data_IF_495793899418
#
_entry.id   IF_495793899418
#
_cell.length_a   1.000
_cell.length_b   1.000
_cell.length_c   1.000
_cell.angle_alpha   90.00
_cell.angle_beta   90.00
_cell.angle_gamma   90.00
#
_symmetry.space_group_name_H-M   'P 1'
#
loop_
_entity.id
_entity.type
_entity.pdbx_description
1 polymer ?
#
# COMPACT_ATOMS: atom_id res chain seq x y z
N UNK A 1 7.17 -26.98 -25.15
CA UNK A 1 7.20 -26.11 -26.14
C UNK A 1 8.52 -25.50 -26.27
N UNK A 2 9.56 -25.18 -27.30
CA UNK A 2 10.52 -24.67 -27.30
C UNK A 2 10.45 -23.29 -27.03
N UNK A 3 11.17 -22.35 -26.13
CA UNK A 3 11.60 -21.20 -25.52
C UNK A 3 9.81 -20.45 -24.56
N UNK A 4 9.04 -21.71 -24.17
CA UNK A 4 8.11 -21.59 -22.92
C UNK A 4 9.07 -21.82 -21.72
N UNK A 5 9.25 -20.31 -21.00
CA UNK A 5 9.04 -20.68 -19.58
C UNK A 5 8.36 -20.27 -18.36
N UNK A 6 8.06 -21.45 -17.76
CA UNK A 6 6.78 -21.09 -16.58
C UNK A 6 7.91 -21.07 -15.25
N UNK A 7 7.52 -20.00 -14.75
CA UNK A 7 7.24 -20.32 -13.07
C UNK A 7 6.46 -19.48 -12.37
N UNK A 8 5.74 -20.79 -10.94
CA UNK A 8 4.93 -20.49 -9.90
C UNK A 8 5.63 -20.94 -8.54
N UNK A 9 5.37 -20.03 -8.02
CA UNK A 9 5.78 -19.99 -6.51
C UNK A 9 4.84 -19.66 -5.51
N UNK A 10 4.57 -20.33 -4.37
CA UNK A 10 3.28 -19.78 -3.18
C UNK A 10 4.12 -19.80 -1.89
N UNK A 11 3.44 -18.77 -1.05
CA UNK A 11 4.18 -18.75 -0.05
C UNK A 11 3.44 -18.54 1.11
N UNK A 12 3.45 -19.24 2.18
CA UNK A 12 2.80 -19.00 3.38
C UNK A 12 3.48 -18.23 4.21
N UNK A 13 3.14 -17.21 5.57
CA UNK A 13 4.18 -17.24 6.48
C UNK A 13 3.01 -16.89 7.93
N UNK A 14 3.21 -16.95 9.00
CA UNK A 14 2.22 -16.96 10.14
C UNK A 14 3.71 -16.61 11.11
N UNK A 15 3.10 -15.57 11.97
CA UNK A 15 3.91 -15.09 13.03
C UNK A 15 2.90 -14.73 13.98
N UNK A 16 3.18 -15.88 15.07
CA UNK A 16 2.51 -15.13 16.77
C UNK A 16 3.89 -14.73 16.95
N UNK A 17 3.36 -13.64 17.92
CA UNK A 17 3.81 -12.81 18.85
C UNK A 17 3.57 -12.44 20.21
N UNK A 18 3.71 -13.71 20.88
CA UNK A 18 3.24 -14.25 22.09
C UNK A 18 3.67 -13.80 23.44
N UNK A 19 4.91 -12.68 23.20
CA UNK A 19 5.51 -12.11 24.40
C UNK A 19 4.69 -10.62 24.77
N UNK A 20 4.05 -9.76 23.67
CA UNK A 20 3.40 -8.60 23.93
C UNK A 20 1.47 -8.50 24.11
N UNK A 21 1.09 -8.27 24.69
CA UNK A 21 -0.25 -7.85 25.38
C UNK A 21 -0.72 -7.17 24.60
N UNK A 22 0.21 -6.22 24.10
CA UNK A 22 -0.37 -5.03 23.05
C UNK A 22 0.39 -5.00 21.75
N UNK A 23 -0.14 -4.14 21.24
CA UNK A 23 0.26 -4.25 19.29
C UNK A 23 -0.16 -4.99 18.76
N UNK A 24 0.73 -5.80 17.77
CA UNK A 24 0.79 -6.93 16.39
C UNK A 24 0.72 -7.72 17.66
N UNK A 25 -0.55 -8.78 17.03
CA UNK A 25 -0.54 -9.84 18.04
C UNK A 25 0.05 -11.32 17.39
N UNK A 26 -0.70 -10.95 15.95
CA UNK A 26 -0.78 -12.57 14.91
C UNK A 26 -0.43 -11.54 13.54
N UNK A 27 0.41 -12.08 12.53
CA UNK A 27 0.42 -11.73 11.56
C UNK A 27 -0.17 -12.79 10.29
N UNK A 28 -0.19 -13.02 9.25
CA UNK A 28 -0.82 -13.97 8.57
C UNK A 28 -0.60 -13.65 6.88
N UNK A 29 0.75 -14.10 6.62
CA UNK A 29 0.68 -13.50 4.39
C UNK A 29 0.81 -14.88 3.77
N UNK A 30 -0.30 -14.54 3.00
CA UNK A 30 0.04 -15.55 1.47
C UNK A 30 0.27 -14.73 0.27
N UNK A 31 1.30 -15.21 -0.57
CA UNK A 31 1.40 -14.72 -1.81
C UNK A 31 2.16 -15.81 -2.43
N UNK A 32 1.44 -15.43 -3.59
CA UNK A 32 1.51 -16.23 -4.90
C UNK A 32 2.32 -15.28 -5.92
N UNK A 33 3.18 -16.04 -6.74
CA UNK A 33 3.54 -15.30 -8.22
C UNK A 33 3.83 -16.30 -8.72
N UNK A 34 3.25 -15.73 -10.53
CA UNK A 34 3.37 -16.71 -11.65
C UNK A 34 4.25 -16.08 -12.52
N UNK A 35 5.10 -16.41 -13.29
CA UNK A 35 5.74 -15.73 -14.28
C UNK A 35 5.44 -16.61 -15.48
N UNK A 36 5.57 -16.28 -16.76
CA UNK A 36 5.56 -16.72 -18.17
C UNK A 36 5.59 -16.21 -19.08
N UNK A 37 7.08 -16.79 -19.82
CA UNK A 37 7.72 -16.01 -20.53
C UNK A 37 7.77 -17.19 -22.14
N UNK A 38 7.90 -16.17 -23.12
CA UNK A 38 7.44 -16.79 -24.28
C UNK A 38 8.27 -16.29 -25.40
N UNK A 39 9.14 -17.15 -26.38
CA UNK A 39 9.96 -16.59 -27.50
C UNK A 39 11.37 -16.82 -27.38
N UNK A 40 11.42 -16.06 -28.58
CA UNK A 40 13.12 -16.62 -28.89
C UNK A 40 13.51 -15.02 -28.37
N UNK A 41 14.83 -15.02 -27.30
CA UNK A 41 15.30 -13.52 -26.76
C UNK A 41 15.94 -13.03 -27.46
N UNK A 42 16.71 -13.74 -28.72
CA UNK A 42 17.54 -13.31 -30.09
C UNK A 42 16.49 -12.76 -31.03
N UNK A 43 15.68 -13.01 -30.69
CA UNK A 43 14.11 -12.61 -31.88
C UNK A 43 13.20 -11.79 -31.23
N UNK A 44 12.62 -12.73 -30.43
CA UNK A 44 11.04 -11.81 -29.85
C UNK A 44 11.09 -12.44 -28.54
N UNK A 45 11.17 -12.16 -27.34
CA UNK A 45 10.35 -12.54 -26.04
C UNK A 45 9.41 -11.57 -25.60
N UNK A 46 8.15 -11.71 -25.31
CA UNK A 46 7.18 -11.41 -24.45
C UNK A 46 7.37 -12.29 -22.87
N UNK A 47 7.01 -11.67 -22.14
CA UNK A 47 7.39 -12.07 -19.94
C UNK A 47 5.77 -11.43 -19.85
N UNK A 48 5.14 -12.36 -19.26
CA UNK A 48 3.70 -11.73 -18.05
C UNK A 48 4.41 -12.26 -16.98
N UNK A 49 3.78 -11.97 -16.49
CA UNK A 49 4.20 -11.35 -14.06
C UNK A 49 2.71 -11.19 -13.70
N UNK A 50 2.46 -12.09 -13.05
CA UNK A 50 1.46 -11.76 -11.67
C UNK A 50 1.54 -12.14 -10.14
N UNK A 51 1.35 -10.98 -9.81
CA UNK A 51 1.74 -11.40 -8.18
C UNK A 51 0.39 -10.87 -7.43
N UNK A 52 0.04 -11.94 -6.40
CA UNK A 52 -1.04 -11.66 -5.59
C UNK A 52 -1.07 -11.75 -4.07
N UNK A 53 -0.54 -10.77 -3.09
CA UNK A 53 -0.45 -10.68 -1.66
C UNK A 53 -1.92 -10.34 -1.07
N UNK A 54 -1.73 -11.31 0.11
CA UNK A 54 -3.04 -11.23 1.38
C UNK A 54 -1.84 -10.78 2.90
N UNK A 55 -1.94 -9.99 3.05
CA UNK A 55 -1.68 -9.88 4.42
C UNK A 55 -2.76 -9.63 5.78
N UNK A 56 -2.97 -10.28 6.60
CA UNK A 56 -4.01 -10.02 7.65
C UNK A 56 -3.29 -10.08 9.24
N UNK A 57 -3.65 -9.26 9.89
CA UNK A 57 -2.65 -8.78 11.02
C UNK A 57 -3.99 -8.27 12.61
N UNK A 58 -3.70 -9.08 13.66
CA UNK A 58 -4.16 -8.28 14.53
C UNK A 58 -3.64 -7.43 15.13
N UNK A 59 -4.26 -6.04 15.94
CA UNK A 59 -3.49 -5.72 16.77
C UNK A 59 -4.62 -5.66 17.80
N UNK A 60 -3.97 -5.58 19.20
CA UNK A 60 -4.15 -4.77 20.66
C UNK A 60 -3.80 -3.74 21.05
N UNK A 61 -4.87 -2.95 21.52
CA UNK A 61 -3.99 -1.57 22.05
C UNK A 61 -5.24 -1.64 23.48
N UNK A 62 -4.34 -0.46 24.20
CA UNK A 62 -5.32 -0.01 25.77
C UNK A 62 -4.90 1.23 25.23
N UNK A 63 -6.17 1.99 25.28
CA UNK A 63 -6.20 3.75 25.99
C UNK A 63 -5.48 3.85 27.35
N UNK A 64 -4.84 4.71 27.62
CA UNK A 64 -4.43 5.73 28.59
C UNK A 64 -5.81 6.15 29.23
N UNK A 65 -5.84 6.44 30.41
CA UNK A 65 -6.62 7.65 30.75
C UNK A 65 -5.78 9.05 31.09
N UNK A 66 -6.49 9.89 30.82
CA UNK A 66 -6.05 11.51 30.55
C UNK A 66 -5.80 11.64 32.04
N UNK A 67 -5.65 11.01 33.13
CA UNK A 67 -5.03 11.47 34.85
C UNK A 67 -3.98 11.49 34.48
N UNK A 68 -3.25 13.15 35.43
CA UNK A 68 -2.29 13.57 35.53
C UNK A 68 -1.47 12.78 36.49
N UNK A 69 0.01 11.77 36.07
CA UNK A 69 0.63 11.45 37.00
C UNK A 69 1.01 9.86 35.91
N UNK A 70 1.98 9.28 36.64
CA UNK A 70 2.44 7.85 36.64
C UNK A 70 1.29 6.64 35.90
N UNK A 71 1.06 6.63 34.62
CA UNK A 71 -0.31 5.72 34.53
C UNK A 71 -0.03 4.37 34.39
N UNK A 72 -0.69 3.88 35.25
CA UNK A 72 -0.11 2.01 35.32
C UNK A 72 -1.57 1.83 35.22
N UNK A 73 -1.77 1.70 33.59
CA UNK A 73 -2.78 1.02 33.05
C UNK A 73 -3.34 -0.68 33.38
N UNK A 74 -4.10 -0.27 34.47
CA UNK A 74 -4.58 -1.78 35.00
C UNK A 74 -5.86 -2.73 34.55
N UNK A 75 -6.46 -1.28 33.53
CA UNK A 75 -8.06 -1.93 33.55
C UNK A 75 -8.39 -2.00 32.12
N UNK A 76 -8.85 -3.33 32.35
CA UNK A 76 -9.44 -3.85 30.96
C UNK A 76 -10.51 -3.01 30.03
N UNK A 77 -10.95 -2.27 30.80
CA UNK A 77 -12.04 -1.44 30.39
C UNK A 77 -11.69 -0.60 29.34
N UNK A 78 -10.35 -0.56 28.91
CA UNK A 78 -9.57 0.68 27.50
C UNK A 78 -8.94 -0.47 26.85
N UNK A 79 -8.97 -1.53 26.64
CA UNK A 79 -8.68 -2.52 26.01
C UNK A 79 -9.28 -2.05 24.58
N UNK A 80 -9.03 -2.21 23.29
CA UNK A 80 -9.79 -2.57 22.28
C UNK A 80 -8.42 -3.27 21.13
N UNK A 81 -8.96 -3.69 20.26
CA UNK A 81 -8.39 -4.20 18.75
C UNK A 81 -8.67 -3.95 17.11
N UNK A 82 -7.93 -4.31 16.57
CA UNK A 82 -8.40 -4.16 15.28
C UNK A 82 -7.97 -5.32 14.39
N UNK A 83 -8.70 -5.85 13.31
CA UNK A 83 -8.30 -6.91 12.54
C UNK A 83 -8.14 -5.83 10.57
N UNK A 84 -6.99 -6.02 10.43
CA UNK A 84 -6.23 -5.39 9.70
C UNK A 84 -5.85 -6.39 8.11
N UNK A 85 -6.54 -5.75 7.33
CA UNK A 85 -6.76 -6.51 6.03
C UNK A 85 -5.86 -5.84 4.56
N UNK A 86 -4.59 -6.35 4.49
CA UNK A 86 -4.14 -6.11 2.98
C UNK A 86 -3.98 -6.76 1.90
N UNK A 87 -4.24 -6.34 0.72
CA UNK A 87 -3.97 -7.21 -0.81
C UNK A 87 -3.26 -6.00 -1.24
N UNK A 88 -2.19 -6.64 -2.05
CA UNK A 88 -1.16 -6.36 -3.03
C UNK A 88 -1.30 -6.83 -4.48
N UNK A 89 -1.92 -6.66 -5.39
CA UNK A 89 -2.00 -6.99 -7.06
C UNK A 89 -0.97 -6.46 -7.46
N UNK A 90 -0.46 -7.41 -8.38
CA UNK A 90 0.46 -6.83 -9.65
C UNK A 90 0.48 -7.75 -11.03
N UNK A 91 0.20 -6.82 -11.85
CA UNK A 91 0.43 -7.83 -13.40
C UNK A 91 1.37 -6.87 -14.00
N UNK A 92 2.29 -7.45 -14.53
CA UNK A 92 3.12 -7.11 -15.62
C UNK A 92 3.06 -7.75 -16.83
N UNK A 93 2.94 -7.15 -18.26
CA UNK A 93 3.72 -7.71 -19.61
C UNK A 93 4.76 -6.99 -19.76
N UNK A 94 5.67 -7.75 -20.33
CA UNK A 94 6.83 -6.97 -20.84
C UNK A 94 7.27 -7.55 -22.21
N UNK A 95 7.84 -6.86 -23.26
CA UNK A 95 8.34 -7.26 -24.78
C UNK A 95 10.19 -6.61 -24.50
N UNK A 96 10.35 -7.61 -24.99
CA UNK A 96 11.95 -7.25 -25.63
C UNK A 96 11.81 -7.66 -27.27
N UNK A 97 11.94 -7.14 -28.33
CA UNK A 97 12.40 -7.14 -29.57
C UNK A 97 13.98 -6.94 -29.90
N UNK A 98 14.76 -7.53 -30.11
CA UNK A 98 15.85 -7.14 -31.25
C UNK A 98 15.09 -6.94 -32.64
N UNK A 99 14.74 -5.32 -33.13
CA UNK A 99 14.47 -5.39 -34.44
C UNK A 99 15.74 -5.70 -35.29
N UNK A 100 16.75 -5.07 -34.99
CA UNK A 100 18.13 -5.09 -35.63
C UNK A 100 19.86 -5.55 -34.85
N UNK A 101 20.49 -5.87 -35.63
CA UNK A 101 21.88 -6.01 -34.76
C UNK A 101 21.86 -5.32 -33.43
N UNK A 102 21.98 -4.01 -34.10
CA UNK A 102 21.75 -2.54 -33.40
C UNK A 102 21.17 -1.97 -32.55
N UNK A 103 19.90 -2.57 -32.80
CA UNK A 103 18.58 -1.94 -32.27
C UNK A 103 17.49 -2.87 -31.68
N UNK A 104 17.50 -2.86 -30.09
CA UNK A 104 16.44 -3.01 -29.20
C UNK A 104 15.14 -2.45 -29.08
N UNK A 105 13.94 -2.80 -29.28
CA UNK A 105 13.30 -2.40 -28.63
C UNK A 105 12.29 -3.08 -27.57
N UNK A 106 12.22 -2.63 -26.22
CA UNK A 106 11.93 -2.73 -25.15
C UNK A 106 10.11 -1.87 -24.71
N UNK A 107 9.14 -2.77 -24.38
CA UNK A 107 8.09 -2.36 -24.20
C UNK A 107 7.46 -2.73 -22.33
N UNK A 108 7.02 -2.64 -21.62
CA UNK A 108 6.61 -2.92 -20.65
C UNK A 108 5.14 -1.99 -20.44
N UNK A 109 4.10 -3.04 -19.94
CA UNK A 109 2.70 -2.79 -18.68
C UNK A 109 2.97 -2.90 -17.41
N UNK A 110 2.58 -2.37 -16.70
CA UNK A 110 2.66 -2.70 -15.71
C UNK A 110 0.85 -1.89 -14.52
N UNK A 111 0.60 -2.91 -13.95
CA UNK A 111 -0.63 -2.32 -13.10
C UNK A 111 -0.41 -3.41 -11.52
N UNK A 112 -1.35 -1.94 -11.02
CA UNK A 112 -0.99 -2.42 -9.35
C UNK A 112 -1.75 -1.85 -9.03
N UNK A 113 -2.78 -2.33 -8.15
CA UNK A 113 -3.64 -2.75 -6.98
C UNK A 113 -3.18 -2.58 -5.57
N UNK A 114 -3.27 -1.66 -4.58
CA UNK A 114 -3.13 -2.04 -3.28
C UNK A 114 -4.98 -2.10 -2.67
N UNK A 115 -5.01 -2.62 -1.70
CA UNK A 115 -6.34 -2.18 -0.88
C UNK A 115 -6.24 -2.46 0.83
N UNK A 116 -6.73 -2.18 1.51
CA UNK A 116 -6.31 -2.33 3.04
C UNK A 116 -7.33 -2.07 3.41
N UNK A 117 -8.02 -2.54 4.89
CA UNK A 117 -8.82 -2.55 5.68
C UNK A 117 -8.68 -2.34 7.22
N UNK A 118 -9.46 -1.52 7.83
CA UNK A 118 -8.98 -1.81 9.50
C UNK A 118 -10.46 -1.90 10.10
N UNK A 119 -10.59 -3.27 10.80
CA UNK A 119 -12.09 -3.47 11.23
C UNK A 119 -11.84 -3.28 12.69
N UNK A 120 -12.41 -2.24 13.21
CA UNK A 120 -12.36 -2.37 14.90
C UNK A 120 -13.03 -3.69 15.50
N UNK A 121 -12.36 -4.38 16.33
CA UNK A 121 -13.06 -5.42 17.01
C UNK A 121 -13.11 -4.97 18.48
N UNK A 122 -14.28 -4.69 18.47
CA UNK A 122 -14.45 -4.44 20.36
C UNK A 122 -14.25 -5.31 21.21
N UNK A 123 -13.38 -5.23 21.79
CA UNK A 123 -12.93 -5.70 22.79
C UNK A 123 -14.24 -4.76 23.93
N UNK A 124 -12.78 -3.57 24.95
CA UNK A 124 -13.89 -2.57 25.96
C UNK A 124 -14.48 -1.47 25.02
N UNK A 125 -15.38 -0.91 25.59
CA UNK A 125 -15.51 0.57 24.98
C UNK A 125 -14.36 1.30 25.17
N UNK A 126 -14.07 2.14 23.79
CA UNK A 126 -13.29 3.34 24.23
C UNK A 126 -13.91 4.23 24.89
N UNK A 127 -13.71 4.19 26.59
CA UNK A 127 -14.27 5.33 27.21
C UNK A 127 -13.43 6.52 27.13
N UNK A 128 -14.18 7.90 26.54
CA UNK A 128 -14.18 8.89 27.01
C UNK A 128 -14.52 9.31 27.88
N UNK A 129 -13.69 10.38 28.27
CA UNK A 129 -14.45 11.53 29.59
C UNK A 129 -15.64 11.71 29.23
N UNK A 130 -16.72 11.42 29.97
CA UNK A 130 -18.04 12.08 29.75
C UNK A 130 -18.84 10.79 29.26
N UNK A 131 -18.26 8.98 28.88
CA UNK A 131 -18.90 8.32 28.51
C UNK A 131 -19.63 7.14 29.62
N UNK A 132 -20.64 7.07 29.77
CA UNK A 132 -21.77 6.39 31.00
C UNK A 132 -21.08 4.95 30.35
N UNK A 133 -20.23 4.30 31.37
CA UNK A 133 -19.57 2.98 31.09
C UNK A 133 -20.47 2.01 30.55
N UNK A 134 -21.86 1.61 30.15
CA UNK A 134 -22.58 0.77 30.03
C UNK A 134 -23.06 0.91 28.33
N UNK A 135 -23.00 2.19 27.46
CA UNK A 135 -23.14 2.26 26.37
C UNK A 135 -22.10 3.21 25.00
N UNK A 136 -20.78 3.32 25.72
CA UNK A 136 -19.98 3.68 24.92
C UNK A 136 -18.77 2.36 24.09
N UNK A 137 -19.45 1.19 24.00
CA UNK A 137 -18.72 0.38 23.26
C UNK A 137 -18.74 0.68 21.71
N UNK A 138 -17.54 0.62 21.37
CA UNK A 138 -17.63 0.85 19.81
C UNK A 138 -17.38 2.49 20.02
N UNK A 139 -17.37 3.56 20.61
CA UNK A 139 -17.42 5.12 20.31
C UNK A 139 -15.78 5.69 20.72
N UNK A 140 -15.40 6.95 20.15
CA UNK A 140 -14.72 7.48 20.25
C UNK A 140 -15.19 8.77 20.72
N UNK A 141 -15.03 9.47 21.61
CA UNK A 141 -15.75 10.88 22.21
C UNK A 141 -17.01 11.09 22.08
N UNK A 142 -17.96 9.51 22.58
CA UNK A 142 -19.14 9.62 21.99
C UNK A 142 -19.91 8.85 20.49
N UNK A 143 -18.61 9.18 19.30
CA UNK A 143 -19.07 8.72 18.34
C UNK A 143 -18.66 7.17 18.00
N UNK A 144 -19.71 6.55 17.38
CA UNK A 144 -19.12 5.40 16.83
C UNK A 144 -17.48 5.06 15.89
N UNK A 145 -17.00 4.23 16.22
CA UNK A 145 -15.62 3.76 15.53
C UNK A 145 -16.45 2.80 13.97
N UNK A 146 -15.91 3.30 13.23
CA UNK A 146 -16.32 2.72 11.79
C UNK A 146 -15.34 2.18 10.90
N UNK A 147 -14.86 1.12 10.77
CA UNK A 147 -14.02 0.18 9.28
C UNK A 147 -13.96 1.35 8.38
N UNK A 148 -12.69 1.53 8.35
CA UNK A 148 -12.28 2.66 7.28
C UNK A 148 -11.02 1.66 6.30
N UNK A 149 -11.40 2.04 5.35
CA UNK A 149 -10.25 1.80 4.40
C UNK A 149 -8.79 2.66 4.15
N UNK A 150 -7.75 1.62 4.30
CA UNK A 150 -6.04 1.90 3.84
C UNK A 150 -5.41 1.75 2.65
N UNK A 151 -4.94 2.64 2.09
CA UNK A 151 -3.79 2.21 1.13
C UNK A 151 -4.25 1.82 0.08
N UNK A 152 -5.77 2.58 -0.35
CA UNK A 152 -6.55 1.75 -1.68
C UNK A 152 -5.82 2.39 -2.90
N UNK A 153 -4.68 1.91 -3.53
CA UNK A 153 -3.69 2.49 -4.55
C UNK A 153 -4.49 2.15 -6.01
N UNK A 154 -4.02 2.73 -7.11
CA UNK A 154 -3.88 1.98 -8.47
C UNK A 154 -2.98 2.55 -9.03
N UNK A 155 -2.18 2.14 -9.51
CA UNK A 155 -0.82 2.70 -10.50
C UNK A 155 -0.93 1.57 -11.64
N UNK A 156 -0.68 2.71 -13.20
CA UNK A 156 -0.31 1.72 -13.81
C UNK A 156 0.33 2.83 -15.10
N UNK A 157 1.64 2.23 -15.29
CA UNK A 157 2.94 2.86 -16.06
C UNK A 157 2.74 1.83 -17.17
N UNK A 158 2.91 2.26 -18.52
CA UNK A 158 3.23 2.18 -19.70
C UNK A 158 5.17 2.72 -19.95
N UNK A 159 5.82 1.70 -20.59
CA UNK A 159 7.25 2.95 -20.91
C UNK A 159 7.49 2.09 -22.16
N UNK A 160 8.16 2.79 -23.32
CA UNK A 160 8.43 2.18 -24.31
C UNK A 160 10.15 2.41 -24.38
N UNK A 161 10.71 1.92 -24.45
CA UNK A 161 12.64 2.21 -24.77
C UNK A 161 13.04 1.66 -25.95
N UNK A 162 13.86 2.44 -27.01
CA UNK A 162 14.88 1.96 -27.67
C UNK A 162 16.57 1.96 -27.41
N UNK A 163 17.26 0.89 -27.38
CA UNK A 163 18.87 0.41 -26.94
C UNK A 163 19.26 0.48 -28.30
N UNK A 164 19.97 1.80 -28.55
CA UNK A 164 20.52 1.73 -30.31
C UNK A 164 22.24 1.36 -30.22
N UNK A 165 22.73 0.50 -30.40
CA UNK A 165 24.39 -0.05 -29.89
C UNK A 165 25.00 0.99 -31.37
N UNK A 166 25.61 2.50 -30.92
CA UNK A 166 25.82 2.93 -32.10
C UNK A 166 27.16 2.86 -32.65
N UNK A 167 28.22 2.59 -31.57
CA UNK A 167 29.63 2.20 -32.11
C UNK A 167 29.85 0.82 -31.10
N UNK A 168 30.95 0.16 -30.76
CA UNK A 168 31.89 -0.63 -29.72
C UNK A 168 31.50 -0.08 -28.44
N UNK A 169 32.20 1.35 -28.62
CA UNK A 169 31.92 2.40 -27.07
C UNK A 169 30.81 2.69 -26.81
N UNK A 170 29.80 2.82 -27.74
CA UNK A 170 28.54 3.88 -27.38
C UNK A 170 27.34 2.91 -27.92
N UNK A 171 26.34 3.54 -26.65
CA UNK A 171 25.10 3.00 -26.47
C UNK A 171 24.17 4.46 -26.32
N UNK A 172 23.25 4.64 -27.18
CA UNK A 172 22.44 5.34 -27.19
C UNK A 172 21.08 4.64 -26.56
N UNK A 173 20.15 5.44 -25.44
CA UNK A 173 18.90 4.88 -24.85
C UNK A 173 17.55 6.20 -25.53
N UNK A 174 16.78 5.80 -26.16
CA UNK A 174 15.71 7.07 -25.69
C UNK A 174 14.44 6.00 -25.43
N UNK A 175 13.78 6.68 -24.69
CA UNK A 175 12.42 6.08 -23.94
C UNK A 175 11.24 7.04 -23.73
N UNK A 176 9.81 6.25 -23.35
CA UNK A 176 9.00 7.66 -23.19
C UNK A 176 8.54 6.45 -21.76
N UNK A 177 8.12 7.13 -20.69
CA UNK A 177 7.22 6.49 -19.97
C UNK A 177 6.24 7.40 -19.28
N UNK A 178 4.86 6.72 -19.50
CA UNK A 178 3.31 6.88 -18.96
C UNK A 178 3.04 6.82 -17.32
N UNK A 179 2.68 6.90 -16.71
CA UNK A 179 2.46 6.62 -15.61
C UNK A 179 1.05 7.52 -15.06
N UNK A 180 0.22 6.81 -14.27
CA UNK A 180 -0.78 6.95 -13.59
C UNK A 180 -1.05 6.85 -12.41
N UNK A 181 -1.49 7.72 -11.41
CA UNK A 181 -1.42 7.20 -9.97
C UNK A 181 -2.91 7.70 -9.15
N UNK A 182 -3.88 6.36 -8.91
CA UNK A 182 -4.50 7.14 -8.13
C UNK A 182 -4.15 6.45 -6.75
N UNK A 183 -4.47 7.45 -5.31
CA UNK A 183 -4.39 6.73 -3.96
C UNK A 183 -5.69 7.51 -3.31
N UNK A 184 -6.86 6.25 -2.69
CA UNK A 184 -7.48 6.65 -1.69
C UNK A 184 -7.40 5.94 -0.16
N UNK A 185 -6.99 7.16 0.42
CA UNK A 185 -7.18 6.15 2.18
C UNK A 185 -7.97 7.27 2.70
N UNK A 186 -8.61 6.70 3.80
CA UNK A 186 -9.29 7.88 4.82
C UNK A 186 -9.00 8.49 5.86
N UNK A 187 -7.64 8.26 6.12
CA UNK A 187 -6.93 9.07 6.68
C UNK A 187 -5.82 10.23 5.87
N UNK A 188 -6.05 9.76 4.98
CA UNK A 188 -5.81 11.51 3.57
C UNK A 188 -6.89 11.97 3.24
N UNK A 189 -7.84 11.51 3.40
CA UNK A 189 -9.35 12.07 3.00
C UNK A 189 -9.96 13.05 3.84
N UNK A 190 -8.92 13.21 5.13
CA UNK A 190 -9.53 14.54 5.97
C UNK A 190 -10.38 13.70 7.26
N UNK A 191 -10.44 12.28 6.74
CA UNK A 191 -11.68 11.95 7.67
C UNK A 191 -12.94 12.59 7.36
N UNK A 192 -13.75 12.15 6.68
CA UNK A 192 -14.89 12.99 6.38
C UNK A 192 -16.27 12.09 6.89
N UNK A 193 -15.47 10.85 7.30
CA UNK A 193 -16.99 10.59 8.65
C UNK A 193 -17.28 10.16 9.56
N UNK A 194 -16.16 11.89 10.15
CA UNK A 194 -16.52 12.31 11.39
C UNK A 194 -15.93 11.60 12.20
N UNK A 195 -14.79 10.82 11.83
CA UNK A 195 -14.42 9.65 12.69
C UNK A 195 -12.46 10.26 12.50
N UNK A 196 -12.30 11.59 12.94
CA UNK A 196 -11.21 12.03 13.30
C UNK A 196 -10.10 11.14 13.59
N UNK A 197 -8.99 10.29 12.76
CA UNK A 197 -8.13 9.65 13.45
C UNK A 197 -7.24 10.84 14.25
N UNK A 198 -6.90 10.93 15.74
CA UNK A 198 -6.47 11.79 16.72
C UNK A 198 -7.70 12.65 16.96
N UNK A 199 -8.88 12.32 16.70
CA UNK A 199 -10.17 12.63 17.63
C UNK A 199 -10.86 14.25 17.27
N UNK A 200 -10.83 14.63 15.90
CA UNK A 200 -10.93 15.20 15.08
C UNK A 200 -12.51 14.95 14.74
N UNK A 201 -13.62 15.50 15.50
CA UNK A 201 -15.24 15.00 14.85
C UNK A 201 -15.51 16.60 14.00
N UNK A 202 -16.03 16.65 13.06
CA UNK A 202 -16.20 18.11 11.70
C UNK A 202 -17.39 18.00 12.62
N UNK A 203 -17.56 19.46 12.84
CA UNK A 203 -19.15 19.87 13.46
C UNK A 203 -19.15 19.66 14.97
N UNK A 204 -18.56 19.40 15.70
CA UNK A 204 -18.46 19.30 17.20
C UNK A 204 -17.81 20.68 17.94
N UNK A 205 -18.37 21.90 18.07
CA UNK A 205 -17.56 22.74 18.48
C UNK A 205 -16.79 22.18 20.04
N UNK A 206 -15.86 23.02 20.18
CA UNK A 206 -14.61 22.21 20.37
C UNK A 206 -13.77 21.47 20.52
N UNK A 207 -13.95 20.32 19.38
CA UNK A 207 -13.01 19.28 19.47
C UNK A 207 -11.66 20.11 18.34
N UNK A 208 -12.31 21.30 17.77
CA UNK A 208 -11.31 21.75 16.93
C UNK A 208 -9.94 22.01 17.33
N UNK A 209 -9.15 22.63 18.33
CA UNK A 209 -8.00 23.29 19.20
C UNK A 209 -7.03 22.58 19.04
N UNK A 210 -7.01 21.36 19.27
CA UNK A 210 -5.67 20.44 19.19
C UNK A 210 -5.04 20.01 18.34
N UNK A 211 -5.75 19.77 17.23
CA UNK A 211 -5.20 18.62 16.18
C UNK A 211 -5.22 18.78 14.66
N UNK A 212 -5.54 20.36 14.13
CA UNK A 212 -5.51 21.01 13.28
C UNK A 212 -4.14 20.92 12.67
N UNK A 213 -3.04 20.98 12.95
CA UNK A 213 -2.32 20.75 12.53
C UNK A 213 -1.81 19.51 12.12
N UNK A 214 -2.27 18.21 12.38
CA UNK A 214 -1.92 17.18 11.21
C UNK A 214 -2.82 17.03 10.04
N UNK A 215 -3.47 17.93 9.87
CA UNK A 215 -4.47 17.78 8.40
C UNK A 215 -4.21 18.92 7.59
N UNK A 216 -2.64 19.23 7.87
CA UNK A 216 -1.99 19.80 6.20
C UNK A 216 -1.46 18.60 5.61
N UNK A 217 -2.25 18.71 3.79
CA UNK A 217 -2.34 17.68 3.12
C UNK A 217 -3.06 16.40 3.24
N UNK A 218 -3.57 16.56 4.59
CA UNK A 218 -4.58 15.32 4.12
C UNK A 218 -5.69 15.44 3.53
N UNK A 219 -5.92 16.29 2.75
CA UNK A 219 -7.35 16.98 2.35
C UNK A 219 -6.75 16.84 0.80
N UNK A 220 -5.55 16.73 0.29
CA UNK A 220 -4.93 16.19 -0.63
C UNK A 220 -5.39 14.39 -1.18
N UNK A 221 -5.74 14.22 -2.46
CA UNK A 221 -5.85 12.55 -2.98
C UNK A 221 -4.62 12.65 -3.75
N UNK A 222 -3.53 12.42 -3.41
CA UNK A 222 -2.47 12.39 -4.44
C UNK A 222 -2.54 11.39 -5.65
N UNK A 223 -3.64 11.95 -6.42
CA UNK A 223 -3.61 11.50 -7.52
C UNK A 223 -2.72 12.07 -8.67
N UNK A 224 -2.13 11.60 -9.49
CA UNK A 224 -1.64 12.15 -10.62
C UNK A 224 -1.30 11.57 -12.01
N UNK A 225 -1.09 11.98 -13.23
CA UNK A 225 -0.59 11.50 -14.40
C UNK A 225 0.92 12.45 -14.30
N UNK A 226 1.81 11.55 -14.99
CA UNK A 226 2.68 11.97 -15.64
C UNK A 226 3.38 11.56 -16.78
N UNK A 227 4.11 11.74 -17.57
CA UNK A 227 4.72 11.46 -18.54
C UNK A 227 6.50 11.85 -18.82
N UNK A 228 7.28 11.07 -18.84
CA UNK A 228 8.51 11.30 -19.16
C UNK A 228 9.43 10.94 -20.88
N UNK A 229 10.04 11.73 -21.11
CA UNK A 229 10.93 11.46 -22.21
C UNK A 229 12.56 11.72 -21.83
N UNK A 230 13.36 10.77 -21.97
CA UNK A 230 13.96 11.00 -22.14
C UNK A 230 15.47 10.00 -22.79
N UNK A 231 16.81 10.95 -22.71
CA UNK A 231 17.41 10.13 -24.12
C UNK A 231 18.75 10.12 -23.01
N UNK A 232 19.79 8.87 -23.19
CA UNK A 232 20.53 8.68 -22.41
C UNK A 232 21.66 7.69 -23.28
N UNK A 233 22.91 8.61 -23.43
CA UNK A 233 24.01 7.82 -23.82
C UNK A 233 24.94 7.35 -22.73
N UNK A 234 25.54 6.04 -23.17
CA UNK A 234 26.46 5.60 -22.51
C UNK A 234 27.48 5.05 -22.92
N UNK A 235 28.73 5.26 -22.56
CA UNK A 235 30.62 5.07 -23.07
C UNK A 235 31.11 4.21 -21.93
N UNK A 236 31.45 3.17 -23.12
CA UNK A 236 32.25 1.90 -22.82
C UNK A 236 33.69 1.92 -22.81
N UNK A 237 34.31 2.33 -21.71
CA UNK A 237 36.02 2.56 -21.52
C UNK A 237 36.40 1.15 -21.84
N UNK A 238 37.44 0.87 -22.50
CA UNK A 238 37.98 -0.08 -22.81
C UNK A 238 38.78 -0.42 -21.92
#
# INVERSE_FOLDING_TARGET
IPFLDLGFEAAYKQTDYRDYAYGRTDDKRNEYNLTISYGDPKKFRITGLANYENVKFNQAYRNGTPAIGPQVQTVTNFDWGTKNTQTNRLWALMADWPVIEKLTLKGSYTWMKTGGGVDFTSGAPLTTVGCPAAGCAGTFNGAPLVNYVTDNTKKQTWTLKGLYNYSKNWDVTAGYTYEKYTYADDQMRGYQGGYGYYGYIPGTAGAASSNNSWLSGAFANPAYKVQVFYVMGTYKFD
#
